data_IF_294539619662
#
_entry.id   IF_294539619662
#
_cell.length_a   1.000
_cell.length_b   1.000
_cell.length_c   1.000
_cell.angle_alpha   90.00
_cell.angle_beta   90.00
_cell.angle_gamma   90.00
#
_symmetry.space_group_name_H-M   'P 1'
#
loop_
_entity.id
_entity.type
_entity.pdbx_description
1 polymer ?
#
# COMPACT_ATOMS: atom_id res chain seq x y z
N UNK A 1 10.55 8.37 -16.36
CA UNK A 1 10.16 9.16 -17.06
C UNK A 1 11.00 8.85 -18.41
N UNK A 2 10.44 10.01 -19.45
CA UNK A 2 11.04 10.12 -20.44
C UNK A 2 12.63 11.09 -20.41
N UNK A 3 12.77 11.26 -21.32
CA UNK A 3 13.93 12.33 -21.76
C UNK A 3 13.03 14.06 -21.52
N UNK A 4 12.34 14.16 -21.27
CA UNK A 4 11.46 15.52 -20.99
C UNK A 4 10.62 15.02 -20.03
N UNK A 5 11.27 14.34 -19.36
CA UNK A 5 10.71 14.45 -17.94
C UNK A 5 9.15 14.10 -17.61
N UNK A 6 8.31 13.85 -18.49
CA UNK A 6 7.39 12.91 -18.81
C UNK A 6 6.98 11.65 -17.47
N UNK A 7 6.09 11.80 -17.09
CA UNK A 7 6.51 10.04 -16.31
C UNK A 7 5.04 9.40 -17.37
N UNK A 8 5.61 7.92 -17.63
CA UNK A 8 5.01 7.03 -18.08
C UNK A 8 4.97 5.64 -17.08
N UNK A 9 3.46 5.30 -17.05
CA UNK A 9 2.82 4.00 -16.10
C UNK A 9 3.51 3.13 -17.07
N UNK A 10 4.75 2.18 -15.98
CA UNK A 10 5.18 0.91 -16.29
C UNK A 10 4.76 -0.05 -15.86
N UNK A 11 3.70 -0.23 -14.72
CA UNK A 11 3.13 -1.39 -13.99
C UNK A 11 2.40 -0.87 -12.76
N UNK A 12 1.60 -2.06 -12.58
CA UNK A 12 0.66 -2.09 -11.36
C UNK A 12 0.50 -3.42 -10.84
N UNK A 13 1.39 -3.70 -9.30
CA UNK A 13 1.17 -4.51 -8.41
C UNK A 13 -0.01 -5.08 -8.27
N UNK A 14 -0.59 -6.14 -8.21
CA UNK A 14 -1.89 -6.20 -7.27
C UNK A 14 -2.12 -6.85 -5.99
N UNK A 15 -0.35 -7.43 -5.68
CA UNK A 15 -0.24 -7.55 -4.39
C UNK A 15 1.20 -7.14 -4.10
N UNK A 16 1.30 -6.19 -3.63
CA UNK A 16 2.62 -5.43 -3.12
C UNK A 16 3.25 -6.31 -1.99
N UNK A 17 4.52 -6.09 -1.61
CA UNK A 17 5.31 -6.40 -0.62
C UNK A 17 5.24 -5.81 0.45
N UNK A 18 5.15 -6.55 1.75
CA UNK A 18 4.77 -6.11 3.04
C UNK A 18 5.69 -6.59 4.26
N UNK A 19 7.02 -6.67 3.93
CA UNK A 19 8.04 -6.90 4.86
C UNK A 19 8.37 -5.31 5.58
N UNK A 20 8.31 -5.38 6.41
CA UNK A 20 8.52 -3.77 7.32
C UNK A 20 9.71 -2.85 7.04
N UNK A 21 10.68 -3.45 6.53
CA UNK A 21 12.05 -3.21 6.61
C UNK A 21 12.34 -3.13 5.01
N UNK A 22 11.97 -3.72 3.98
CA UNK A 22 12.46 -3.57 2.73
C UNK A 22 11.76 -3.66 1.57
N UNK A 23 9.96 -3.66 1.93
CA UNK A 23 9.45 -3.30 0.85
C UNK A 23 8.82 -2.34 0.66
N UNK A 24 8.39 -2.05 -0.81
CA UNK A 24 8.41 -0.02 -0.79
C UNK A 24 7.34 0.42 -0.25
N UNK A 25 5.98 -0.56 -0.11
CA UNK A 25 4.91 -0.09 0.55
C UNK A 25 4.64 0.21 1.90
N UNK A 26 5.41 -0.30 2.97
CA UNK A 26 5.79 -0.03 4.00
C UNK A 26 6.76 1.06 4.32
N UNK A 27 7.84 1.62 3.44
CA UNK A 27 8.58 2.28 3.67
C UNK A 27 7.71 3.57 2.93
N UNK A 28 7.11 3.33 1.88
CA UNK A 28 6.23 4.91 1.72
C UNK A 28 5.31 5.33 2.40
N UNK A 29 4.32 4.06 3.42
CA UNK A 29 3.61 4.21 4.31
C UNK A 29 4.02 5.17 5.44
N UNK A 30 5.70 4.71 5.80
CA UNK A 30 6.20 5.34 6.68
C UNK A 30 6.57 6.82 6.78
N UNK A 31 7.09 6.94 5.31
CA UNK A 31 7.52 8.57 4.78
C UNK A 31 6.54 9.56 4.80
N UNK A 32 4.83 8.91 5.08
CA UNK A 32 3.91 9.63 4.92
C UNK A 32 2.87 9.55 6.37
N UNK A 33 4.00 9.03 7.44
CA UNK A 33 3.45 8.68 8.80
C UNK A 33 2.28 7.84 9.37
N UNK A 34 2.29 7.02 8.06
CA UNK A 34 1.45 5.62 8.42
C UNK A 34 2.47 4.95 9.21
N UNK A 35 2.28 3.88 9.92
CA UNK A 35 2.54 3.11 10.68
C UNK A 35 2.45 1.90 10.02
N UNK A 36 3.45 0.74 10.07
CA UNK A 36 3.08 -0.30 9.83
C UNK A 36 1.96 -1.43 10.26
N UNK A 37 1.61 -0.94 11.66
CA UNK A 37 0.55 -1.91 12.09
C UNK A 37 -1.23 -1.36 11.96
N UNK A 38 -0.71 0.28 11.09
CA UNK A 38 -1.93 1.01 10.69
C UNK A 38 -2.36 0.40 9.32
N UNK A 39 -1.25 0.39 8.53
CA UNK A 39 -0.89 -0.14 7.06
C UNK A 39 -1.80 -1.69 7.25
N UNK A 40 -1.50 -2.45 7.97
CA UNK A 40 -1.78 -3.79 7.92
C UNK A 40 -3.93 -3.21 8.36
N UNK A 41 -3.75 -2.55 9.20
CA UNK A 41 -5.32 -2.50 9.47
C UNK A 41 -6.28 -1.91 8.79
N UNK A 42 -5.87 -1.32 7.83
CA UNK A 42 -6.53 -0.64 6.89
C UNK A 42 -6.78 -1.58 5.92
N UNK A 43 -5.77 -2.72 5.16
CA UNK A 43 -5.71 -3.23 4.57
C UNK A 43 -6.65 -4.29 4.76
N UNK A 44 -6.91 -4.90 6.03
CA UNK A 44 -7.63 -6.00 6.71
C UNK A 44 -9.00 -5.22 6.75
N UNK A 45 -9.49 -3.98 7.53
CA UNK A 45 -10.68 -3.08 7.64
C UNK A 45 -11.17 -3.68 5.47
N UNK A 46 -10.00 -2.69 4.85
CA UNK A 46 -10.41 -3.35 3.46
C UNK A 46 -11.40 -4.09 2.78
N UNK A 47 -10.11 -5.23 3.49
CA UNK A 47 -10.58 -7.11 3.21
C UNK A 47 -12.07 -7.20 3.69
N UNK A 48 -12.56 -7.13 4.74
CA UNK A 48 -13.34 -7.35 5.55
C UNK A 48 -14.34 -6.39 5.49
N UNK A 49 -14.48 -5.56 4.94
CA UNK A 49 -15.37 -4.50 4.26
C UNK A 49 -15.98 -5.04 3.12
N UNK A 50 -15.12 -5.76 2.09
CA UNK A 50 -15.73 -5.81 0.81
C UNK A 50 -15.90 -7.35 0.66
N UNK A 51 -15.68 -8.58 1.96
CA UNK A 51 -16.19 -9.54 2.29
C UNK A 51 -18.02 -9.38 3.22
N UNK A 52 -18.65 -8.42 3.28
CA UNK A 52 -19.64 -8.02 4.09
C UNK A 52 -19.51 -8.30 5.69
N UNK A 53 -18.37 -8.29 6.29
CA UNK A 53 -18.02 -8.69 7.51
C UNK A 53 -18.00 -7.17 8.23
N UNK A 54 -19.03 -6.75 8.98
CA UNK A 54 -18.64 -5.61 9.64
C UNK A 54 -18.05 -5.79 10.91
N UNK A 55 -17.02 -4.57 10.90
CA UNK A 55 -16.51 -4.78 12.27
C UNK A 55 -17.00 -3.24 12.80
N UNK A 56 -17.90 -3.19 14.14
CA UNK A 56 -18.07 -2.37 15.01
C UNK A 56 -17.29 -1.53 15.83
#
# INVERSE_FOLDING_TARGET
SDAHGLPHFMEVNSLAGLNPIRSDLPILCRLVGISYDRLITDILNSALKRAGIIIV
#
